data_IF_624006228917
#
_entry.id   IF_624006228917
#
_cell.length_a   1.000
_cell.length_b   1.000
_cell.length_c   1.000
_cell.angle_alpha   90.00
_cell.angle_beta   90.00
_cell.angle_gamma   90.00
#
_symmetry.space_group_name_H-M   'P 1'
#
loop_
_entity.id
_entity.type
_entity.pdbx_description
1 polymer ?
#
# COMPACT_ATOMS: atom_id res chain seq x y z
N UNK A 1 62.29 -11.92 -46.18
CA UNK A 1 61.51 -11.25 -44.84
C UNK A 1 60.30 -10.76 -44.68
N UNK A 2 59.60 -10.96 -45.79
CA UNK A 2 57.96 -10.63 -46.35
C UNK A 2 57.00 -11.94 -45.37
N UNK A 3 57.22 -12.80 -45.31
CA UNK A 3 56.35 -13.45 -44.25
C UNK A 3 55.92 -13.56 -42.57
N UNK A 4 56.94 -12.60 -42.12
CA UNK A 4 56.95 -12.57 -40.65
C UNK A 4 55.59 -11.20 -40.50
N UNK A 5 55.88 -11.01 -41.03
CA UNK A 5 54.91 -9.28 -41.13
C UNK A 5 53.04 -9.83 -40.94
N UNK A 6 53.23 -10.44 -41.96
CA UNK A 6 51.36 -10.91 -42.04
C UNK A 6 51.20 -11.49 -40.79
N UNK A 7 52.21 -12.56 -40.37
CA UNK A 7 51.30 -13.15 -39.22
C UNK A 7 51.02 -12.71 -37.80
N UNK A 8 51.99 -11.01 -38.16
CA UNK A 8 51.89 -10.25 -36.76
C UNK A 8 50.29 -9.58 -36.88
N UNK A 9 50.33 -9.06 -37.76
CA UNK A 9 49.03 -8.40 -38.10
C UNK A 9 47.83 -9.40 -37.77
N UNK A 10 47.65 -10.29 -38.26
CA UNK A 10 46.34 -11.13 -38.19
C UNK A 10 46.30 -11.60 -37.09
N UNK A 11 47.56 -12.07 -36.07
CA UNK A 11 47.27 -12.32 -34.62
C UNK A 11 46.90 -11.31 -34.05
N UNK A 12 47.36 -9.57 -33.87
CA UNK A 12 46.66 -8.48 -33.66
C UNK A 12 44.95 -8.08 -33.99
N UNK A 13 44.70 -8.52 -35.37
CA UNK A 13 43.30 -8.42 -35.39
C UNK A 13 41.96 -9.79 -34.74
N UNK A 14 42.91 -11.01 -34.30
CA UNK A 14 41.97 -11.87 -33.71
C UNK A 14 42.08 -11.80 -31.98
N UNK A 15 43.37 -10.91 -31.34
CA UNK A 15 43.20 -10.48 -30.07
C UNK A 15 42.50 -9.47 -29.74
N UNK A 16 42.23 -8.24 -31.09
CA UNK A 16 41.06 -7.40 -30.87
C UNK A 16 40.08 -7.34 -30.89
N UNK A 17 39.82 -9.07 -31.78
CA UNK A 17 38.17 -9.29 -31.80
C UNK A 17 37.44 -10.51 -30.59
N UNK A 18 38.86 -10.85 -30.06
CA UNK A 18 38.38 -11.99 -28.76
C UNK A 18 38.14 -10.94 -27.71
N UNK A 19 38.84 -9.72 -27.47
CA UNK A 19 38.05 -8.85 -26.28
C UNK A 19 37.20 -7.99 -26.39
N UNK A 20 36.31 -7.83 -27.47
CA UNK A 20 34.75 -7.65 -27.60
C UNK A 20 33.11 -8.53 -27.63
N UNK A 21 33.51 -10.06 -27.43
CA UNK A 21 32.99 -11.08 -27.31
C UNK A 21 32.37 -11.19 -25.72
N UNK A 22 32.92 -10.69 -24.42
CA UNK A 22 32.85 -11.30 -23.32
C UNK A 22 31.72 -9.91 -22.65
N UNK A 23 30.92 -8.95 -23.51
CA UNK A 23 30.78 -8.09 -23.06
C UNK A 23 29.43 -8.28 -23.11
N UNK A 24 28.36 -9.75 -22.67
CA UNK A 24 27.36 -9.78 -22.19
C UNK A 24 27.09 -9.00 -21.24
N UNK A 25 26.11 -7.84 -21.28
CA UNK A 25 25.93 -7.25 -19.76
C UNK A 25 24.91 -7.41 -19.16
N UNK A 26 25.99 -8.40 -18.22
CA UNK A 26 24.64 -8.73 -16.91
C UNK A 26 24.85 -7.47 -16.17
N UNK A 27 23.60 -6.62 -16.78
CA UNK A 27 22.79 -5.75 -15.82
C UNK A 27 22.47 -6.92 -14.34
N UNK A 28 22.99 -6.51 -12.91
CA UNK A 28 22.34 -6.96 -12.11
C UNK A 28 21.07 -6.56 -11.92
N UNK A 29 20.42 -7.86 -12.08
CA UNK A 29 18.81 -7.64 -12.50
C UNK A 29 18.34 -6.98 -10.70
N UNK A 30 18.13 -5.60 -10.71
CA UNK A 30 17.48 -4.98 -10.56
C UNK A 30 15.70 -4.99 -9.60
N UNK A 31 15.66 -5.87 -8.65
CA UNK A 31 14.20 -6.41 -8.17
C UNK A 31 13.24 -5.45 -9.36
N UNK A 32 12.22 -6.25 -9.88
CA UNK A 32 11.30 -5.48 -10.58
C UNK A 32 10.22 -4.79 -10.11
N UNK A 33 9.50 -3.75 -10.93
CA UNK A 33 8.74 -2.94 -9.77
C UNK A 33 7.80 -3.87 -9.48
N UNK A 34 7.19 -5.05 -9.72
CA UNK A 34 6.51 -5.59 -9.17
C UNK A 34 6.82 -6.67 -7.97
N UNK A 35 7.90 -7.21 -7.91
CA UNK A 35 8.76 -7.92 -6.64
C UNK A 35 8.99 -6.57 -5.59
N UNK A 36 9.25 -5.54 -6.25
CA UNK A 36 9.28 -4.43 -4.71
C UNK A 36 8.13 -4.32 -3.99
N UNK A 37 6.96 -4.35 -5.35
CA UNK A 37 5.77 -4.03 -4.71
C UNK A 37 5.14 -5.17 -3.70
N UNK A 38 5.34 -6.50 -4.46
CA UNK A 38 5.27 -7.86 -3.26
C UNK A 38 6.20 -7.52 -2.19
N UNK A 39 7.75 -7.18 -1.76
CA UNK A 39 8.09 -6.95 -0.79
C UNK A 39 7.25 -5.95 0.15
N UNK A 40 6.93 -5.10 -0.28
CA UNK A 40 6.37 -3.98 0.40
C UNK A 40 5.19 -4.04 0.83
N UNK A 41 4.06 -4.94 0.60
CA UNK A 41 2.78 -5.34 0.74
C UNK A 41 3.46 -6.61 2.05
N UNK A 42 4.23 -7.40 1.74
CA UNK A 42 4.75 -8.38 2.98
C UNK A 42 5.08 -7.40 3.97
N UNK A 43 6.19 -6.66 3.86
CA UNK A 43 7.20 -6.02 4.94
C UNK A 43 6.50 -4.75 5.31
N UNK A 44 5.01 -4.54 5.48
CA UNK A 44 5.01 -3.12 5.54
C UNK A 44 4.60 -3.00 7.43
N UNK A 45 4.29 -3.96 8.08
CA UNK A 45 4.73 -3.97 9.32
C UNK A 45 6.25 -3.38 9.89
N UNK A 46 6.57 -4.48 9.33
CA UNK A 46 8.11 -4.56 9.74
C UNK A 46 9.02 -3.22 9.28
N UNK A 47 8.57 -3.03 8.44
CA UNK A 47 9.56 -1.55 7.67
C UNK A 47 8.94 -0.36 8.57
N UNK A 48 7.78 -0.22 9.30
CA UNK A 48 7.27 0.55 9.67
C UNK A 48 7.91 0.79 11.33
N UNK A 49 8.22 -0.84 12.02
CA UNK A 49 9.21 -1.05 13.43
C UNK A 49 10.22 -0.73 13.03
N UNK A 50 10.92 -1.51 12.03
CA UNK A 50 12.35 -1.26 11.65
C UNK A 50 13.28 -0.18 11.29
N UNK A 51 12.57 0.72 10.01
CA UNK A 51 13.09 0.93 8.74
C UNK A 51 12.29 2.77 8.63
N UNK A 52 11.18 2.83 9.77
CA UNK A 52 10.56 4.65 9.97
C UNK A 52 11.31 5.20 9.37
N UNK A 53 12.84 5.69 9.61
CA UNK A 53 13.86 6.47 9.05
C UNK A 53 13.76 6.95 7.32
N UNK A 54 13.61 5.48 6.70
CA UNK A 54 14.46 5.04 5.62
C UNK A 54 12.94 5.53 4.43
N UNK A 55 13.61 6.08 3.28
CA UNK A 55 12.58 6.88 2.37
C UNK A 55 11.85 4.98 1.50
N UNK A 56 11.02 4.90 1.71
CA UNK A 56 9.80 3.39 1.36
C UNK A 56 9.99 3.77 -0.17
N UNK A 57 10.51 2.24 -0.41
CA UNK A 57 10.12 1.66 -1.97
C UNK A 57 11.63 2.09 -2.78
N UNK A 58 12.74 2.06 -2.55
CA UNK A 58 13.74 2.45 -3.05
C UNK A 58 14.87 1.60 -2.72
N UNK A 59 16.31 1.27 -3.06
CA UNK A 59 17.11 0.47 -2.36
C UNK A 59 17.63 0.45 -1.04
N UNK A 60 17.86 1.70 -0.30
CA UNK A 60 17.63 2.14 0.82
C UNK A 60 16.69 1.09 2.05
N UNK A 61 15.64 1.06 1.20
CA UNK A 61 14.36 0.42 2.24
C UNK A 61 14.66 -0.70 1.86
N UNK A 62 14.95 -1.31 0.92
CA UNK A 62 15.56 -2.75 0.89
C UNK A 62 16.69 -3.16 2.21
N UNK A 63 17.74 -2.09 1.52
CA UNK A 63 18.80 -2.88 2.55
C UNK A 63 18.94 -2.69 3.89
N UNK A 64 17.89 -1.60 4.57
CA UNK A 64 17.23 -1.63 5.88
C UNK A 64 16.87 -2.29 6.14
N UNK A 65 15.83 -3.44 5.73
CA UNK A 65 15.07 -4.61 5.57
C UNK A 65 16.29 -5.97 6.00
N UNK A 66 16.96 -5.74 4.68
CA UNK A 66 18.51 -6.75 5.10
C UNK A 66 19.35 -6.71 6.15
N UNK A 67 19.82 -5.22 6.78
CA UNK A 67 19.97 -5.43 8.15
C UNK A 67 19.50 -5.44 8.72
N UNK A 68 17.64 -5.74 9.38
CA UNK A 68 17.21 -6.04 10.16
C UNK A 68 16.89 -7.03 10.03
N UNK A 69 16.66 -8.70 8.97
CA UNK A 69 16.67 -9.66 8.94
C UNK A 69 15.45 -10.53 10.28
N UNK A 70 16.75 -10.50 11.53
CA UNK A 70 16.46 -11.16 12.34
C UNK A 70 14.70 -10.51 13.04
N UNK A 71 14.99 -9.41 12.73
CA UNK A 71 13.57 -8.72 13.45
C UNK A 71 12.18 -8.87 12.57
N UNK A 72 12.33 -9.25 11.44
CA UNK A 72 11.20 -9.11 10.48
C UNK A 72 10.38 -9.97 10.92
N UNK A 73 9.39 -10.00 10.49
CA UNK A 73 8.13 -11.16 10.52
C UNK A 73 8.45 -12.11 9.56
N UNK A 74 8.52 -13.58 9.56
CA UNK A 74 8.44 -14.44 8.90
C UNK A 74 8.52 -14.26 6.90
N UNK A 75 6.96 -13.95 7.24
CA UNK A 75 6.61 -13.56 5.62
C UNK A 75 7.13 -12.14 5.22
N UNK A 76 7.36 -11.14 5.63
CA UNK A 76 9.00 -10.82 5.45
C UNK A 76 10.34 -10.81 4.79
N UNK A 77 10.72 -11.78 5.65
CA UNK A 77 11.89 -12.67 5.68
C UNK A 77 12.23 -13.20 4.26
N UNK A 78 10.78 -14.14 4.15
CA UNK A 78 10.42 -14.85 2.98
C UNK A 78 10.69 -13.70 1.63
N UNK A 79 10.60 -12.87 1.90
CA UNK A 79 9.64 -11.86 0.56
C UNK A 79 10.72 -11.43 0.27
N UNK A 80 12.03 -11.13 1.33
CA UNK A 80 12.98 -10.04 1.32
C UNK A 80 13.85 -11.38 0.97
N UNK A 81 14.22 -12.62 1.15
CA UNK A 81 15.42 -13.55 0.42
C UNK A 81 14.89 -14.14 -0.31
N UNK A 82 13.69 -13.83 -1.39
CA UNK A 82 13.52 -14.48 -2.63
C UNK A 82 13.77 -13.71 -3.35
N UNK A 83 14.47 -12.22 -3.45
CA UNK A 83 15.15 -11.21 -4.47
C UNK A 83 16.22 -10.66 -3.99
N UNK A 84 16.81 -11.55 -2.50
CA UNK A 84 17.90 -11.51 -2.75
C UNK A 84 18.36 -12.22 -3.91
N UNK A 85 19.66 -11.81 -4.48
CA UNK A 85 19.85 -12.48 -5.88
C UNK A 85 20.32 -13.63 -6.05
N UNK A 86 19.19 -14.81 -6.57
CA UNK A 86 19.33 -16.01 -6.61
C UNK A 86 20.76 -16.32 -7.14
N UNK A 87 21.83 -17.09 -6.32
CA UNK A 87 22.78 -18.00 -6.93
C UNK A 87 22.24 -18.55 -7.78
N UNK A 88 22.22 -18.29 -9.30
CA UNK A 88 21.42 -19.57 -10.12
C UNK A 88 21.58 -20.69 -9.45
N UNK A 89 20.72 -21.29 -9.60
CA UNK A 89 20.86 -22.87 -9.68
C UNK A 89 21.29 -23.59 -11.05
N UNK A 90 23.09 -24.03 -10.95
CA UNK A 90 23.33 -23.93 -12.78
C UNK A 90 22.91 -25.21 -12.97
N UNK A 91 22.05 -24.89 -13.19
CA UNK A 91 21.12 -26.70 -14.11
C UNK A 91 21.93 -27.14 -15.47
N UNK A 92 22.85 -27.88 -15.18
CA UNK A 92 23.23 -27.89 -16.48
C UNK A 92 23.15 -29.97 -16.63
N UNK A 93 22.12 -30.76 -17.15
CA UNK A 93 21.93 -32.04 -17.27
C UNK A 93 23.27 -32.42 -17.58
N UNK A 94 23.70 -34.30 -17.36
CA UNK A 94 23.34 -35.08 -16.53
C UNK A 94 24.57 -36.21 -16.76
N UNK A 95 24.16 -37.76 -16.46
CA UNK A 95 22.92 -38.42 -15.70
C UNK A 95 23.02 -39.05 -15.02
N UNK A 96 22.33 -39.97 -14.48
CA UNK A 96 22.26 -41.25 -13.30
C UNK A 96 23.55 -42.57 -13.68
N UNK A 97 23.83 -43.68 -12.91
CA UNK A 97 23.51 -44.37 -11.77
C UNK A 97 24.25 -44.62 -11.08
N UNK A 98 24.44 -46.05 -9.98
CA UNK A 98 24.19 -45.69 -8.43
C UNK A 98 25.09 -46.46 -7.95
N UNK A 99 24.61 -47.10 -6.74
CA UNK A 99 25.19 -47.85 -5.23
C UNK A 99 25.82 -47.62 -4.35
N UNK A 100 26.08 -47.54 -2.75
CA UNK A 100 25.38 -48.55 -2.01
C UNK A 100 27.09 -49.06 -1.37
N UNK A 101 27.11 -49.34 -0.52
CA UNK A 101 26.57 -49.50 0.95
C UNK A 101 27.04 -48.09 2.22
N UNK A 102 26.67 -48.35 3.44
CA UNK A 102 25.90 -48.86 4.53
C UNK A 102 25.43 -47.87 5.70
N UNK A 103 24.52 -48.57 6.10
CA UNK A 103 23.81 -48.08 7.78
C UNK A 103 24.11 -49.61 8.94
N UNK A 104 23.90 -49.40 9.92
CA UNK A 104 23.15 -49.03 10.98
C UNK A 104 23.56 -48.10 12.26
N UNK A 105 22.12 -48.15 13.08
CA UNK A 105 21.25 -47.93 13.23
C UNK A 105 20.57 -47.38 14.74
N UNK A 106 19.49 -46.15 14.55
CA UNK A 106 17.99 -46.14 14.31
C UNK A 106 17.69 -46.43 16.20
N UNK A 107 16.80 -45.41 16.62
CA UNK A 107 15.92 -45.56 17.65
C UNK A 107 14.42 -44.94 16.89
N UNK A 108 13.65 -45.59 16.73
CA UNK A 108 11.96 -45.26 16.14
C UNK A 108 11.55 -45.94 16.76
N UNK A 109 9.57 -45.62 16.48
CA UNK A 109 8.89 -45.14 17.41
C UNK A 109 7.42 -46.44 17.16
N UNK A 110 6.43 -45.73 17.90
CA UNK A 110 5.70 -46.00 16.82
C UNK A 110 4.70 -44.61 17.03
N UNK A 111 3.50 -44.03 15.74
CA UNK A 111 3.13 -45.06 14.90
C UNK A 111 1.67 -44.85 15.57
N UNK A 112 0.19 -45.10 14.64
CA UNK A 112 -0.06 -44.40 13.39
C UNK A 112 -1.47 -43.95 13.40
N UNK A 113 -2.27 -42.44 12.86
CA UNK A 113 -2.36 -42.32 11.44
C UNK A 113 -3.61 -43.25 11.31
N UNK A 114 -4.94 -42.70 10.89
CA UNK A 114 -5.67 -43.15 9.42
C UNK A 114 -6.61 -42.28 9.55
N UNK A 115 -6.60 -41.75 7.83
CA UNK A 115 -8.38 -42.15 7.19
C UNK A 115 -9.34 -42.56 7.41
N UNK A 116 -10.56 -42.35 7.04
CA UNK A 116 -11.30 -41.40 6.21
C UNK A 116 -12.84 -41.85 6.44
N UNK A 117 -13.82 -40.87 6.11
CA UNK A 117 -14.88 -40.83 5.74
C UNK A 117 -15.89 -39.88 5.84
N UNK A 118 -16.62 -39.28 4.96
CA UNK A 118 -18.24 -38.44 4.73
C UNK A 118 -19.34 -39.27 5.77
N UNK A 119 -20.27 -38.15 5.74
CA UNK A 119 -21.41 -38.17 4.90
C UNK A 119 -21.74 -36.88 4.85
N UNK A 120 -22.37 -36.39 3.87
CA UNK A 120 -23.15 -35.42 3.98
C UNK A 120 -24.40 -35.21 4.89
N UNK A 121 -24.45 -33.88 5.46
CA UNK A 121 -26.20 -33.07 5.80
C UNK A 121 -25.93 -31.53 5.47
N UNK A 122 -27.18 -31.46 5.13
CA UNK A 122 -27.58 -30.01 4.63
C UNK A 122 -27.11 -29.18 5.63
N UNK A 123 -27.14 -27.53 5.40
CA UNK A 123 -26.53 -26.96 6.36
C UNK A 123 -27.61 -25.51 7.14
N UNK A 124 -26.99 -26.24 8.22
CA UNK A 124 -28.19 -24.97 9.30
C UNK A 124 -27.46 -23.79 9.40
N UNK A 125 -28.19 -22.70 9.60
CA UNK A 125 -27.47 -21.32 9.95
C UNK A 125 -27.04 -21.55 11.25
N UNK A 126 -25.52 -21.25 11.56
CA UNK A 126 -25.08 -20.65 12.38
C UNK A 126 -25.06 -18.98 12.65
N UNK A 127 -25.93 -18.65 13.54
CA UNK A 127 -25.44 -17.38 14.12
C UNK A 127 -24.33 -17.28 14.67
N UNK A 128 -24.01 -15.58 13.94
CA UNK A 128 -22.12 -15.22 14.33
C UNK A 128 -22.08 -14.69 16.05
N UNK A 129 -21.58 -16.31 16.81
CA UNK A 129 -21.40 -15.69 18.37
C UNK A 129 -20.43 -14.51 18.27
N UNK A 130 -20.68 -13.53 18.95
CA UNK A 130 -20.08 -12.49 19.64
C UNK A 130 -19.29 -13.05 20.90
N UNK A 131 -17.91 -13.07 20.72
CA UNK A 131 -16.83 -12.11 21.66
C UNK A 131 -15.62 -12.12 21.62
N UNK A 132 -15.21 -11.08 20.77
CA UNK A 132 -13.22 -10.81 21.36
C UNK A 132 -13.38 -9.74 21.42
N UNK A 133 -11.59 -9.55 22.15
CA UNK A 133 -11.75 -8.03 23.21
C UNK A 133 -11.41 -7.00 22.19
N UNK A 134 -12.36 -5.85 22.20
CA UNK A 134 -12.57 -4.00 22.91
C UNK A 134 -11.48 -3.78 21.35
N UNK A 135 -11.44 -3.80 20.46
CA UNK A 135 -10.46 -3.30 18.95
C UNK A 135 -11.86 -2.50 18.40
N UNK A 136 -12.17 -1.29 17.96
CA UNK A 136 -12.78 -0.70 17.09
C UNK A 136 -12.56 -1.67 15.61
N UNK A 137 -13.35 -1.89 15.27
CA UNK A 137 -13.98 -2.07 13.73
C UNK A 137 -13.11 -1.02 12.78
N UNK A 138 -12.99 -1.87 11.53
CA UNK A 138 -12.32 -1.09 10.19
C UNK A 138 -13.36 -0.14 9.62
N UNK A 139 -14.94 -0.19 10.04
CA UNK A 139 -15.86 0.56 9.54
C UNK A 139 -16.22 1.68 10.35
N UNK A 140 -15.60 1.38 12.20
CA UNK A 140 -15.84 2.73 13.12
C UNK A 140 -14.68 3.99 13.06
N UNK A 141 -13.32 2.92 12.44
CA UNK A 141 -12.44 3.55 12.10
C UNK A 141 -12.20 4.07 11.02
N UNK A 142 -13.07 3.76 10.05
CA UNK A 142 -12.98 4.96 8.99
C UNK A 142 -14.14 6.18 9.04
N UNK A 143 -15.01 6.00 10.16
CA UNK A 143 -15.66 6.74 10.47
C UNK A 143 -15.02 7.60 11.11
N UNK A 144 -14.46 7.50 12.45
CA UNK A 144 -13.71 8.37 13.55
C UNK A 144 -12.69 9.11 12.23
N UNK A 145 -12.06 9.03 11.52
CA UNK A 145 -11.08 9.12 10.61
C UNK A 145 -11.85 10.01 9.58
N UNK A 146 -12.98 10.04 9.57
CA UNK A 146 -13.40 10.97 8.44
C UNK A 146 -13.98 11.98 9.23
N UNK A 147 -14.96 11.77 10.22
CA UNK A 147 -15.40 13.02 11.33
C UNK A 147 -14.08 13.75 11.93
N UNK A 148 -12.70 13.34 11.91
CA UNK A 148 -11.63 13.88 12.97
C UNK A 148 -10.97 14.59 11.56
N UNK A 149 -11.10 14.69 10.38
CA UNK A 149 -10.32 14.91 9.28
C UNK A 149 -9.83 16.37 9.51
N UNK A 150 -10.59 17.38 10.42
CA UNK A 150 -10.39 18.78 10.30
C UNK A 150 -9.14 19.27 11.82
N UNK A 151 -9.70 17.99 12.47
CA UNK A 151 -9.50 18.49 14.09
C UNK A 151 -7.47 17.69 14.11
N UNK A 152 -7.63 16.37 13.68
CA UNK A 152 -6.65 15.29 14.05
C UNK A 152 -5.07 15.86 13.27
N UNK A 153 -5.04 17.13 12.01
CA UNK A 153 -3.38 17.52 11.90
C UNK A 153 -3.03 18.49 13.01
N UNK A 154 -4.73 19.44 13.69
CA UNK A 154 -4.12 20.25 14.78
C UNK A 154 -4.03 19.80 16.13
N UNK A 155 -3.95 18.49 16.58
CA UNK A 155 -4.63 17.92 18.21
C UNK A 155 -3.35 16.75 18.11
N UNK A 156 -3.30 15.82 16.92
CA UNK A 156 -2.39 14.28 17.02
C UNK A 156 -1.64 14.77 15.73
N UNK A 157 -0.79 15.92 15.07
CA UNK A 157 -0.09 15.97 14.20
C UNK A 157 1.02 15.15 14.29
N UNK A 158 1.96 14.74 15.27
CA UNK A 158 3.01 13.62 15.51
C UNK A 158 2.38 11.87 15.88
N UNK A 159 1.13 11.75 15.76
CA UNK A 159 0.60 10.49 15.33
C UNK A 159 0.09 10.16 14.17
N UNK A 160 0.44 8.94 13.73
CA UNK A 160 0.00 7.94 12.37
C UNK A 160 -1.46 8.02 12.45
N UNK A 161 -1.97 8.48 10.86
CA UNK A 161 -3.24 8.69 11.02
C UNK A 161 -4.13 7.18 10.71
N UNK A 162 -4.80 6.31 11.51
CA UNK A 162 -5.24 5.35 11.54
C UNK A 162 -5.08 4.24 13.05
N UNK A 163 -5.89 3.47 13.66
CA UNK A 163 -5.72 2.49 14.09
C UNK A 163 -5.26 2.47 15.60
N UNK A 164 -5.42 1.69 16.60
CA UNK A 164 -5.06 2.23 18.10
C UNK A 164 -4.36 3.64 18.66
N UNK A 165 -3.18 4.34 18.12
CA UNK A 165 -2.53 5.18 18.60
C UNK A 165 -3.09 6.41 17.77
N UNK A 166 -3.85 6.68 16.59
CA UNK A 166 -4.79 7.62 16.57
C UNK A 166 -6.25 8.32 17.49
N UNK A 167 -6.80 6.88 17.78
CA UNK A 167 -7.55 6.52 18.32
C UNK A 167 -7.66 7.15 19.65
N UNK A 168 -6.22 6.71 20.81
CA UNK A 168 -5.73 7.21 21.92
C UNK A 168 -5.29 8.35 22.28
N UNK A 169 -4.73 9.19 20.93
CA UNK A 169 -5.04 11.16 20.84
C UNK A 169 -5.64 11.04 20.71
N UNK A 170 -6.97 10.72 20.55
CA UNK A 170 -8.06 11.89 19.96
C UNK A 170 -8.65 11.77 21.34
N UNK A 171 -8.77 10.24 21.91
CA UNK A 171 -9.34 10.35 23.14
C UNK A 171 -8.77 10.98 24.47
N UNK A 172 -7.45 11.18 24.34
CA UNK A 172 -6.58 12.17 25.24
C UNK A 172 -7.25 13.41 25.16
N UNK A 173 -7.58 14.34 23.99
CA UNK A 173 -7.55 15.24 23.70
C UNK A 173 -9.62 15.68 22.77
N UNK A 174 -10.03 14.77 23.93
CA UNK A 174 -11.41 14.79 23.60
C UNK A 174 -12.06 16.39 23.31
N UNK A 175 -11.51 16.85 24.51
CA UNK A 175 -12.17 18.43 24.43
C UNK A 175 -11.15 19.53 23.47
N UNK A 176 -10.43 19.22 23.32
CA UNK A 176 -9.82 19.99 21.78
C UNK A 176 -10.16 19.79 20.46
N UNK A 177 -11.48 18.79 20.09
CA UNK A 177 -11.41 18.75 18.98
C UNK A 177 -13.19 18.88 18.54
N UNK A 178 -13.44 18.91 17.49
CA UNK A 178 -15.01 19.32 17.12
C UNK A 178 -16.04 18.30 17.88
N UNK A 179 -17.03 18.51 17.98
CA UNK A 179 -18.33 18.40 19.04
C UNK A 179 -18.47 17.17 18.00
N UNK A 180 -18.59 17.08 16.50
CA UNK A 180 -18.68 15.68 15.92
C UNK A 180 -17.52 14.90 15.55
N UNK A 181 -16.46 14.87 15.70
CA UNK A 181 -15.19 14.07 16.26
C UNK A 181 -15.13 13.56 17.27
N UNK A 182 -15.51 14.39 18.60
CA UNK A 182 -15.46 13.36 19.97
C UNK A 182 -16.93 12.42 19.93
N UNK A 183 -18.02 12.97 19.43
CA UNK A 183 -18.79 11.77 18.99
C UNK A 183 -18.77 10.50 18.25
N UNK A 184 -17.86 11.01 17.31
CA UNK A 184 -17.69 9.92 16.44
C UNK A 184 -16.73 8.69 17.19
N UNK A 185 -15.24 9.69 17.90
CA UNK A 185 -14.69 8.66 18.67
C UNK A 185 -15.22 7.95 20.06
N UNK A 186 -16.08 8.58 21.02
CA UNK A 186 -16.81 7.85 21.96
C UNK A 186 -17.78 6.94 21.38
N UNK A 187 -18.52 6.68 19.89
CA UNK A 187 -19.26 6.12 19.22
C UNK A 187 -18.10 4.95 19.11
N UNK A 188 -17.09 4.71 18.73
CA UNK A 188 -15.71 3.46 18.29
C UNK A 188 -15.58 3.35 19.71
N UNK A 189 -15.40 3.79 20.45
CA UNK A 189 -14.82 3.06 21.92
C UNK A 189 -15.37 2.71 23.21
N UNK A 190 -16.89 3.57 23.03
CA UNK A 190 -18.01 3.10 23.40
C UNK A 190 -18.49 2.05 22.72
N UNK A 191 -18.93 0.74 22.74
CA UNK A 191 -19.71 -0.15 21.70
C UNK A 191 -21.24 -0.10 21.79
N UNK A 192 -22.05 0.86 21.02
CA UNK A 192 -22.96 0.75 20.53
C UNK A 192 -23.13 0.65 19.10
N UNK A 193 -24.00 -0.73 18.64
CA UNK A 193 -24.67 -0.29 17.62
C UNK A 193 -25.73 0.69 17.29
N UNK A 194 -25.63 0.92 15.56
CA UNK A 194 -26.48 2.65 15.27
C UNK A 194 -27.90 2.14 15.70
N UNK A 195 -28.44 3.38 16.00
CA UNK A 195 -29.69 3.98 15.03
C UNK A 195 -29.40 5.03 14.60
N UNK A 196 -29.51 4.88 12.94
CA UNK A 196 -29.56 5.70 12.27
C UNK A 196 -30.74 6.19 12.33
N UNK A 197 -30.78 7.84 12.65
CA UNK A 197 -32.37 8.64 12.82
C UNK A 197 -31.55 10.21 11.80
N UNK A 198 -32.60 10.15 10.94
CA UNK A 198 -32.01 11.59 10.10
C UNK A 198 -31.86 13.38 10.65
N UNK A 199 -31.80 13.87 10.28
CA UNK A 199 -31.45 15.34 10.44
C UNK A 199 -32.97 15.68 10.81
N UNK A 200 -32.84 17.07 11.95
CA UNK A 200 -32.36 18.47 10.32
C UNK A 200 -31.84 19.36 10.09
N UNK A 201 -32.41 19.73 9.24
CA UNK A 201 -31.19 20.83 8.83
C UNK A 201 -31.34 22.65 9.82
N UNK A 202 -30.61 23.39 9.47
CA UNK A 202 -30.32 24.97 9.39
C UNK A 202 -29.81 25.60 10.74
N UNK A 203 -28.61 26.15 10.96
CA UNK A 203 -28.24 27.41 11.87
C UNK A 203 -27.21 28.26 11.23
N UNK A 204 -27.12 29.20 11.20
CA UNK A 204 -26.78 30.46 10.44
C UNK A 204 -25.67 30.41 10.69
N UNK A 205 -24.64 30.85 9.64
CA UNK A 205 -23.14 31.72 9.79
C UNK A 205 -23.29 33.13 10.54
N UNK A 206 -22.17 32.98 11.10
CA UNK A 206 -22.17 34.47 11.51
C UNK A 206 -21.20 34.77 10.02
N UNK A 207 -21.31 36.35 10.29
CA UNK A 207 -20.62 37.25 8.83
C UNK A 207 -19.53 37.40 9.54
N UNK A 208 -18.28 37.17 9.26
CA UNK A 208 -16.85 37.84 9.66
C UNK A 208 -16.94 39.53 8.92
N UNK A 209 -16.40 40.53 9.61
CA UNK A 209 -16.83 41.59 8.40
C UNK A 209 -15.47 41.79 7.89
N UNK A 210 -15.16 42.74 7.05
CA UNK A 210 -14.30 43.42 6.37
C UNK A 210 -13.05 44.55 7.28
N UNK A 211 -11.85 44.03 6.92
CA UNK A 211 -11.09 45.04 6.78
C UNK A 211 -9.68 45.15 6.20
N UNK A 212 -8.84 45.56 5.42
CA UNK A 212 -8.40 45.65 4.22
C UNK A 212 -7.03 45.22 3.63
N UNK A 213 -7.47 45.19 2.72
CA UNK A 213 -6.35 44.42 1.50
C UNK A 213 -5.15 44.85 1.80
N UNK A 214 -4.11 43.54 1.88
CA UNK A 214 -2.51 43.87 1.20
C UNK A 214 -2.47 43.65 -0.07
N UNK A 215 -1.37 43.66 -0.46
CA UNK A 215 -1.80 44.01 -2.12
C UNK A 215 -0.71 42.37 -1.66
N UNK A 216 -1.46 41.24 -2.69
CA UNK A 216 -0.81 39.66 -3.04
C UNK A 216 0.93 39.93 -3.65
N UNK A 217 1.69 39.55 -2.42
CA UNK A 217 2.90 39.26 -3.35
C UNK A 217 2.41 37.77 -4.10
N UNK A 218 3.21 37.95 -5.27
CA UNK A 218 2.54 36.82 -6.39
C UNK A 218 2.93 35.30 -5.96
N UNK A 219 1.90 34.73 -5.44
CA UNK A 219 2.42 33.15 -5.04
C UNK A 219 2.04 32.24 -6.52
N UNK A 220 3.21 32.39 -7.18
CA UNK A 220 3.62 31.74 -8.29
C UNK A 220 2.75 30.16 -8.00
N UNK A 221 1.66 30.17 -8.28
CA UNK A 221 1.09 28.61 -8.21
C UNK A 221 1.61 27.54 -8.77
N UNK A 222 2.43 26.83 -7.84
CA UNK A 222 3.24 25.27 -9.28
C UNK A 222 2.49 25.25 -9.16
N UNK A 223 2.45 24.36 -10.59
CA UNK A 223 1.68 22.97 -11.07
C UNK A 223 1.47 22.51 -10.75
N UNK A 224 -0.02 21.81 -10.31
CA UNK A 224 -0.10 20.35 -8.87
C UNK A 224 -0.04 19.28 -10.43
N UNK A 225 0.54 18.72 -9.33
CA UNK A 225 1.44 16.92 -9.59
C UNK A 225 0.12 16.38 -10.07
N UNK A 226 0.18 15.35 -11.26
CA UNK A 226 -0.76 15.34 -11.71
C UNK A 226 -1.34 13.66 -10.33
N UNK A 227 -0.61 13.57 -9.47
CA UNK A 227 -1.03 13.11 -8.19
C UNK A 227 -1.90 13.70 -7.30
N UNK A 228 -1.59 14.77 -7.08
CA UNK A 228 -2.00 15.92 -6.36
C UNK A 228 -3.64 16.38 -6.77
N UNK A 229 -3.53 16.44 -8.04
CA UNK A 229 -5.03 16.79 -8.92
C UNK A 229 -6.15 15.66 -8.71
N UNK A 230 -5.35 14.24 -9.02
CA UNK A 230 -6.12 12.93 -8.98
C UNK A 230 -6.75 12.89 -7.16
N UNK A 231 -5.79 13.38 -6.13
CA UNK A 231 -6.39 13.71 -4.84
C UNK A 231 -7.59 14.22 -4.73
N UNK A 232 -7.25 15.20 -5.13
CA UNK A 232 -8.44 16.55 -5.00
C UNK A 232 -9.56 16.56 -5.40
N UNK A 233 -9.34 16.16 -6.65
CA UNK A 233 -10.55 15.60 -7.73
C UNK A 233 -11.64 14.48 -7.21
N UNK A 234 -10.72 13.21 -6.63
CA UNK A 234 -11.44 12.51 -5.49
C UNK A 234 -11.67 12.43 -4.32
N UNK A 235 -11.12 13.49 -3.99
CA UNK A 235 -11.60 13.86 -2.33
C UNK A 235 -12.79 14.94 -2.74
N UNK A 236 -13.28 15.97 -3.27
CA UNK A 236 -14.21 16.74 -3.77
C UNK A 236 -15.62 15.61 -4.29
N UNK A 237 -15.32 14.89 -5.53
CA UNK A 237 -15.86 14.24 -6.19
C UNK A 237 -16.48 12.73 -5.41
N UNK A 238 -15.47 12.76 -4.10
CA UNK A 238 -15.69 11.27 -3.50
C UNK A 238 -17.29 11.39 -2.92
N UNK A 239 -17.99 12.31 -2.97
CA UNK A 239 -19.53 11.97 -2.59
C UNK A 239 -20.43 11.57 -3.53
N UNK A 240 -20.12 12.68 -4.61
CA UNK A 240 -20.86 12.09 -5.98
C UNK A 240 -20.84 10.83 -6.75
N UNK A 241 -19.06 10.56 -6.50
CA UNK A 241 -19.21 9.06 -6.84
C UNK A 241 -19.91 8.00 -6.60
N UNK A 242 -20.25 8.22 -5.16
CA UNK A 242 -20.31 7.02 -4.45
C UNK A 242 -22.11 7.00 -4.19
N UNK A 243 -23.02 8.13 -5.08
CA UNK A 243 -24.37 8.34 -4.78
C UNK A 243 -24.79 7.62 -6.67
N UNK A 244 -24.04 8.55 -7.37
CA UNK A 244 -24.13 8.72 -8.65
C UNK A 244 -23.63 7.43 -9.92
N UNK A 245 -22.47 6.76 -9.05
CA UNK A 245 -21.68 5.83 -9.61
C UNK A 245 -21.58 4.55 -8.99
N UNK A 246 -22.54 4.79 -8.13
CA UNK A 246 -22.60 3.37 -7.27
C UNK A 246 -21.98 1.84 -7.61
N UNK A 247 -22.73 1.46 -8.87
CA UNK A 247 -22.47 0.48 -9.81
C UNK A 247 -21.26 0.67 -10.53
N UNK A 248 -20.36 1.37 -10.59
CA UNK A 248 -19.36 1.32 -12.06
C UNK A 248 -18.36 1.04 -11.26
N UNK A 249 -17.55 -0.32 -12.17
CA UNK A 249 -16.25 -0.94 -11.41
C UNK A 249 -15.62 -0.13 -11.85
N UNK A 250 -14.31 0.17 -10.69
CA UNK A 250 -12.90 1.19 -11.14
C UNK A 250 -11.95 0.51 -12.48
N UNK A 251 -11.10 1.75 -12.75
CA UNK A 251 -10.44 1.04 -13.75
C UNK A 251 -11.00 1.38 -15.41
N UNK A 252 -10.11 1.71 -16.45
CA UNK A 252 -10.43 2.40 -17.40
C UNK A 252 -11.24 3.07 -17.76
N UNK A 253 -11.11 4.54 -17.18
CA UNK A 253 -11.97 5.47 -17.09
C UNK A 253 -13.26 5.61 -17.07
N UNK A 254 -14.50 4.28 -16.43
CA UNK A 254 -15.22 4.18 -16.54
C UNK A 254 -15.93 5.30 -15.38
N UNK A 255 -15.43 5.56 -13.81
CA UNK A 255 -15.79 5.88 -13.55
C UNK A 255 -15.87 7.68 -13.57
N UNK A 256 -14.88 8.32 -14.54
CA UNK A 256 -15.13 9.81 -15.79
C UNK A 256 -15.80 9.85 -16.06
N UNK A 257 -16.70 8.60 -17.09
CA UNK A 257 -17.34 8.77 -18.28
C UNK A 257 -18.73 8.66 -17.30
N UNK A 258 -18.76 8.03 -16.47
CA UNK A 258 -20.66 8.43 -15.37
C UNK A 258 -20.49 9.37 -14.49
N UNK A 259 -19.32 10.05 -13.99
CA UNK A 259 -19.18 11.92 -13.64
C UNK A 259 -19.60 12.39 -14.71
N UNK A 260 -19.16 12.63 -16.53
CA UNK A 260 -19.52 13.53 -17.01
C UNK A 260 -20.85 12.85 -17.79
N UNK A 261 -21.27 12.16 -17.66
CA UNK A 261 -22.97 11.79 -17.87
C UNK A 261 -23.49 12.20 -16.89
N UNK A 262 -23.19 12.32 -15.61
CA UNK A 262 -23.98 12.69 -14.52
C UNK A 262 -23.86 14.57 -13.88
N UNK A 263 -23.00 15.45 -15.07
CA UNK A 263 -22.13 16.51 -15.02
C UNK A 263 -23.44 17.40 -14.15
N UNK A 264 -24.61 17.10 -14.77
CA UNK A 264 -26.29 18.49 -14.07
C UNK A 264 -26.00 18.06 -12.68
N UNK A 265 -26.26 16.69 -12.36
CA UNK A 265 -26.13 16.32 -10.86
C UNK A 265 -24.85 16.49 -9.86
N UNK A 266 -23.91 16.53 -10.15
CA UNK A 266 -22.84 16.71 -9.40
C UNK A 266 -23.22 17.69 -8.36
N UNK A 267 -22.59 17.86 -7.20
CA UNK A 267 -22.25 19.21 -6.08
C UNK A 267 -21.31 20.11 -6.39
N UNK A 268 -21.57 21.16 -6.21
CA UNK A 268 -21.16 22.32 -7.02
C UNK A 268 -19.89 22.22 -6.24
N UNK A 269 -18.79 21.72 -5.00
CA UNK A 269 -18.10 21.26 -5.16
C UNK A 269 -17.24 20.43 -6.06
N UNK A 270 -17.69 19.71 -6.02
CA UNK A 270 -17.23 18.91 -7.49
C UNK A 270 -17.07 19.54 -8.69
N UNK A 271 -18.58 19.79 -8.94
CA UNK A 271 -18.19 21.19 -10.03
C UNK A 271 -17.24 21.88 -10.04
N UNK A 272 -16.92 22.38 -9.12
CA UNK A 272 -15.80 23.69 -9.17
C UNK A 272 -14.50 23.12 -9.25
N UNK A 273 -14.40 22.19 -8.69
CA UNK A 273 -13.04 21.51 -8.98
C UNK A 273 -12.81 20.90 -10.13
N UNK A 274 -13.73 20.34 -11.19
CA UNK A 274 -13.73 19.77 -12.33
C UNK A 274 -13.77 21.01 -13.80
N UNK A 275 -14.23 22.37 -13.42
CA UNK A 275 -14.34 23.36 -13.96
C UNK A 275 -13.50 23.34 -15.15
N UNK A 276 -11.80 23.89 -14.34
CA UNK A 276 -10.26 23.94 -15.10
C UNK A 276 -10.28 23.04 -15.99
N UNK A 277 -10.92 21.50 -15.85
CA UNK A 277 -10.48 20.43 -16.98
C UNK A 277 -11.40 20.56 -17.93
N UNK A 278 -12.40 21.07 -17.71
CA UNK A 278 -13.70 20.71 -18.89
C UNK A 278 -13.70 21.73 -19.64
N UNK A 279 -13.06 22.98 -19.47
CA UNK A 279 -11.83 23.75 -20.37
C UNK A 279 -10.82 23.87 -20.76
N UNK A 280 -10.33 22.52 -21.05
CA UNK A 280 -8.86 22.03 -21.78
C UNK A 280 -9.31 21.14 -22.98
#
# INVERSE_FOLDING_TARGET
>A
MFNTLKHVSTRRALLAAALFATATSAFAQAPTEAQKSAIRSACRSDFMAHCASVTPGGAEAYQCLQKNMSGLSSGCQTAVRAIEPAAVPKAEAAPAAPKTEAAPKAEAPPAASKAESAPAAKPAAAAPKAAAAKQPSSAQIAAVKSACRADYPKVCASVPPGGAPALECLEKNKAGVSAACAKAVTAATGGGGATATAAPAAAAAPASGAAPAAAPAAIVLRPLRPREELFIVRSACGADIRTLCAGVQPGGGRIVQCVASNAASLSPGCKDVLAPFAAR
#
